data_IF_381033121665
#
_entry.id   IF_381033121665
#
_cell.length_a   1.000
_cell.length_b   1.000
_cell.length_c   1.000
_cell.angle_alpha   90.00
_cell.angle_beta   90.00
_cell.angle_gamma   90.00
#
_symmetry.space_group_name_H-M   'P 1'
#
loop_
_entity.id
_entity.type
_entity.pdbx_description
1 polymer ?
#
# COMPACT_ATOMS: atom_id res chain seq x y z
N UNK A 1 9.99 19.90 15.80
CA UNK A 1 9.79 18.73 15.51
C UNK A 1 10.09 18.81 13.85
N UNK A 2 10.81 17.87 13.12
CA UNK A 2 11.03 17.57 12.10
C UNK A 2 9.60 17.08 11.50
N UNK A 3 9.41 17.68 10.23
CA UNK A 3 7.93 17.03 9.59
C UNK A 3 8.21 15.48 9.42
N UNK A 4 7.03 14.97 9.33
CA UNK A 4 7.03 13.49 9.45
C UNK A 4 7.62 12.40 7.62
N UNK A 5 6.98 13.71 6.81
CA UNK A 5 7.90 13.07 5.61
C UNK A 5 9.61 13.16 5.52
N UNK A 6 10.02 14.16 5.99
CA UNK A 6 11.40 13.97 6.14
C UNK A 6 11.94 13.24 7.19
N UNK A 7 11.33 12.53 7.85
CA UNK A 7 11.53 11.50 8.47
C UNK A 7 11.60 9.95 7.99
N UNK A 8 10.54 10.28 7.27
CA UNK A 8 10.16 9.21 6.14
C UNK A 8 11.43 8.89 5.05
N UNK A 9 11.71 9.68 4.16
CA UNK A 9 12.69 9.97 3.51
C UNK A 9 14.42 9.60 3.63
N UNK A 10 14.52 10.23 5.10
CA UNK A 10 15.71 10.06 5.63
C UNK A 10 16.05 8.33 5.54
N UNK A 11 14.84 7.95 6.47
CA UNK A 11 14.76 6.63 7.05
C UNK A 11 15.33 5.74 5.57
N UNK A 12 14.53 5.97 4.35
CA UNK A 12 14.54 5.13 3.05
C UNK A 12 16.46 5.28 2.90
N UNK A 13 16.39 6.69 2.58
CA UNK A 13 18.00 6.61 2.44
C UNK A 13 18.97 6.11 3.21
N UNK A 14 18.71 5.79 4.73
CA UNK A 14 18.98 5.18 5.75
C UNK A 14 19.52 3.47 5.20
N UNK A 15 18.16 3.18 4.75
CA UNK A 15 18.20 1.71 4.54
C UNK A 15 18.33 1.69 3.13
N UNK A 16 18.76 2.41 2.43
CA UNK A 16 19.36 2.01 1.09
C UNK A 16 21.06 1.85 1.37
N UNK A 17 21.46 3.19 2.19
CA UNK A 17 23.09 2.91 2.51
C UNK A 17 23.27 1.73 3.57
N UNK A 18 22.36 1.29 4.27
CA UNK A 18 22.50 -0.30 5.06
C UNK A 18 22.73 -1.63 4.60
N UNK A 19 21.93 -1.10 2.73
CA UNK A 19 22.31 -2.26 2.22
C UNK A 19 20.77 -3.00 2.45
N UNK A 20 19.84 -2.53 2.83
CA UNK A 20 18.40 -3.22 2.92
C UNK A 20 18.03 -3.93 1.75
N UNK A 21 18.06 -3.29 1.04
CA UNK A 21 17.49 -3.34 -0.53
C UNK A 21 18.45 -4.27 -1.57
N UNK A 22 19.30 -5.01 -0.74
CA UNK A 22 20.69 -5.79 -1.54
C UNK A 22 20.04 -7.36 -1.46
N UNK A 23 19.34 -7.47 -2.29
CA UNK A 23 18.39 -8.92 -2.91
C UNK A 23 19.39 -9.48 -3.29
N UNK A 24 19.71 -11.02 -2.93
CA UNK A 24 20.64 -11.69 -3.59
C UNK A 24 19.65 -12.86 -4.51
N UNK A 25 18.53 -12.93 -4.03
CA UNK A 25 17.60 -14.06 -4.16
C UNK A 25 16.49 -13.43 -5.03
N UNK A 26 16.03 -14.26 -6.38
CA UNK A 26 15.27 -12.96 -7.18
C UNK A 26 13.60 -14.10 -7.31
N UNK A 27 12.82 -13.70 -6.97
CA UNK A 27 11.46 -14.76 -7.06
C UNK A 27 10.66 -13.95 -7.70
N UNK A 28 9.80 -15.18 -9.12
CA UNK A 28 8.91 -14.33 -9.75
C UNK A 28 7.52 -13.38 -8.97
N UNK A 29 6.68 -12.98 -9.36
CA UNK A 29 5.33 -11.39 -9.03
C UNK A 29 4.29 -13.05 -9.52
N UNK A 30 3.50 -12.37 -8.99
CA UNK A 30 1.81 -13.27 -9.67
C UNK A 30 1.66 -13.22 -11.22
N UNK A 31 2.15 -12.33 -11.44
CA UNK A 31 1.73 -12.02 -12.75
C UNK A 31 0.21 -11.80 -12.91
N UNK A 32 -0.79 -11.39 -12.25
CA UNK A 32 -1.84 -10.67 -11.57
C UNK A 32 -2.04 -9.64 -11.85
N UNK A 33 -2.76 -8.85 -12.51
CA UNK A 33 -3.50 -7.54 -12.68
C UNK A 33 -4.06 -7.17 -11.60
N UNK A 34 -3.78 -6.52 -10.82
CA UNK A 34 -5.31 -6.09 -9.48
C UNK A 34 -5.71 -5.71 -9.67
N UNK A 35 -5.28 -4.20 -11.32
CA UNK A 35 -6.66 -3.68 -11.54
C UNK A 35 -7.89 -4.44 -12.33
N UNK A 36 -7.57 -5.30 -12.92
CA UNK A 36 -8.56 -6.47 -13.19
C UNK A 36 -9.38 -6.84 -12.35
N UNK A 37 -8.21 -7.48 -10.98
CA UNK A 37 -9.10 -8.00 -9.83
C UNK A 37 -9.94 -7.30 -9.17
N UNK A 38 -9.95 -6.02 -9.11
CA UNK A 38 -11.00 -4.81 -8.67
C UNK A 38 -11.90 -4.73 -9.67
N UNK A 39 -11.93 -4.55 -11.19
CA UNK A 39 -13.01 -4.48 -11.61
C UNK A 39 -14.02 -5.76 -11.77
N UNK A 40 -13.22 -7.01 -11.72
CA UNK A 40 -14.21 -8.35 -12.21
C UNK A 40 -14.82 -9.15 -10.33
N UNK A 41 -14.63 -7.83 -9.85
CA UNK A 41 -14.55 -8.25 -8.25
C UNK A 41 -16.40 -8.19 -7.64
N UNK A 42 -17.43 -8.96 -7.53
CA UNK A 42 -18.74 -9.06 -7.10
C UNK A 42 -18.55 -8.48 -5.28
N UNK A 43 -17.28 -8.72 -4.45
CA UNK A 43 -17.17 -8.21 -3.28
C UNK A 43 -16.42 -7.29 -3.32
N UNK A 44 -16.59 -6.44 -2.31
CA UNK A 44 -15.54 -5.88 -1.70
C UNK A 44 -13.81 -5.72 -2.13
N UNK A 45 -13.19 -5.74 -2.92
CA UNK A 45 -11.64 -5.55 -3.24
C UNK A 45 -10.37 -5.13 -2.43
N UNK A 46 -10.30 -6.00 -1.35
CA UNK A 46 -9.35 -5.55 -0.09
C UNK A 46 -7.78 -5.85 -0.46
N UNK A 47 -7.15 -5.39 -0.26
CA UNK A 47 -5.61 -5.08 -0.01
C UNK A 47 -5.34 -5.09 1.46
N UNK A 48 -5.13 -6.26 1.76
CA UNK A 48 -4.66 -6.40 3.33
C UNK A 48 -3.41 -6.38 3.65
N UNK A 49 -3.28 -5.56 4.83
CA UNK A 49 -1.48 -5.01 4.79
C UNK A 49 -1.09 -5.72 5.81
N UNK A 50 0.14 -6.07 5.99
CA UNK A 50 0.79 -6.77 7.04
C UNK A 50 1.89 -5.91 7.61
N UNK A 51 1.38 -5.52 8.76
CA UNK A 51 2.34 -4.40 9.78
C UNK A 51 2.17 -4.29 10.71
N UNK A 52 3.34 -4.29 11.09
CA UNK A 52 3.85 -4.38 12.82
C UNK A 52 3.80 -3.56 13.59
N UNK A 53 4.61 -2.50 13.05
CA UNK A 53 4.10 -1.08 13.77
C UNK A 53 3.88 0.22 12.36
N UNK A 54 3.49 1.17 12.85
CA UNK A 54 3.59 2.54 12.53
C UNK A 54 3.66 4.03 13.28
N UNK A 55 3.77 4.66 12.85
CA UNK A 55 4.37 5.71 13.29
C UNK A 55 3.17 6.63 14.28
N UNK A 56 1.78 6.11 13.91
CA UNK A 56 1.39 7.05 14.95
C UNK A 56 0.50 6.26 15.77
N UNK A 57 0.92 4.60 16.12
CA UNK A 57 0.26 3.34 17.00
C UNK A 57 1.55 3.10 18.03
N UNK A 58 2.54 2.90 17.43
CA UNK A 58 4.14 2.13 17.81
C UNK A 58 3.73 0.91 17.19
N UNK A 59 4.03 -0.07 18.50
CA UNK A 59 3.46 -1.71 17.93
C UNK A 59 2.01 -1.76 18.12
N UNK A 60 1.96 -2.56 16.62
CA UNK A 60 0.63 -3.03 16.72
C UNK A 60 0.14 -4.75 17.01
N UNK A 61 0.74 -5.05 16.21
CA UNK A 61 1.41 -6.68 16.52
C UNK A 61 2.73 -6.71 16.97
N UNK A 62 2.94 -7.93 18.23
CA UNK A 62 4.03 -8.60 18.32
C UNK A 62 4.57 -9.36 16.80
N UNK A 63 5.79 -8.59 16.64
CA UNK A 63 6.61 -9.51 15.21
C UNK A 63 6.27 -11.05 15.06
N UNK A 64 5.38 -11.86 14.44
CA UNK A 64 5.44 -13.46 14.30
C UNK A 64 5.31 -13.71 12.73
N UNK A 65 5.24 -14.89 12.37
CA UNK A 65 5.45 -15.29 11.03
C UNK A 65 4.64 -14.37 10.19
N UNK A 66 4.71 -13.97 9.43
CA UNK A 66 4.40 -13.10 8.33
C UNK A 66 3.77 -13.86 7.32
N UNK A 67 4.28 -15.23 6.91
CA UNK A 67 3.22 -16.45 6.68
C UNK A 67 2.17 -16.98 6.77
N UNK A 68 2.10 -17.25 8.20
CA UNK A 68 1.12 -17.40 8.75
C UNK A 68 -0.19 -16.34 8.68
N UNK A 69 -0.03 -14.99 8.95
CA UNK A 69 -0.77 -13.42 8.97
C UNK A 69 -0.81 -13.47 7.32
N UNK A 70 -0.59 -13.96 6.39
CA UNK A 70 -0.69 -14.12 4.92
C UNK A 70 -1.82 -14.58 4.50
N UNK A 71 -1.79 -16.44 4.89
CA UNK A 71 -2.52 -17.22 4.58
C UNK A 71 -3.64 -17.31 5.01
N UNK A 72 -4.01 -16.48 6.48
CA UNK A 72 -5.38 -16.22 7.35
C UNK A 72 -6.13 -14.95 6.17
N UNK A 73 -5.10 -14.28 5.82
CA UNK A 73 -6.02 -12.99 5.09
C UNK A 73 -6.38 -13.06 3.61
N UNK A 74 -5.36 -14.62 3.02
CA UNK A 74 -5.81 -14.88 1.82
C UNK A 74 -7.13 -15.90 1.70
N UNK A 75 -7.49 -16.90 3.05
CA UNK A 75 -8.05 -17.78 3.24
C UNK A 75 -9.42 -16.65 3.43
N UNK A 76 -9.38 -15.48 3.97
CA UNK A 76 -10.52 -14.58 4.25
C UNK A 76 -11.16 -14.23 2.91
N UNK A 77 -10.56 -14.60 1.65
CA UNK A 77 -10.74 -13.65 0.78
C UNK A 77 -9.88 -12.43 0.26
N UNK A 78 -8.79 -12.04 0.49
CA UNK A 78 -8.02 -10.89 0.39
C UNK A 78 -7.83 -10.63 -1.30
N UNK A 79 -7.86 -9.51 -1.74
CA UNK A 79 -7.81 -9.45 -3.48
C UNK A 79 -6.36 -9.71 -3.56
N UNK A 80 -5.28 -9.11 -2.63
CA UNK A 80 -3.89 -8.35 -2.90
C UNK A 80 -3.66 -8.53 -1.29
N UNK A 81 -2.06 -8.44 -0.97
CA UNK A 81 -1.35 -8.29 -0.10
C UNK A 81 -0.85 -7.10 -0.37
N UNK A 82 -0.49 -6.02 0.77
CA UNK A 82 0.37 -5.02 1.09
C UNK A 82 1.22 -5.51 2.34
N UNK A 83 2.41 -5.45 2.21
CA UNK A 83 3.81 -5.58 2.80
C UNK A 83 4.26 -4.74 2.79
N UNK A 84 4.74 -4.45 4.50
CA UNK A 84 5.80 -3.59 5.03
C UNK A 84 7.23 -4.10 4.65
N UNK A 85 7.89 -3.79 3.99
CA UNK A 85 9.65 -3.11 3.45
C UNK A 85 10.21 -2.49 4.56
N UNK A 86 9.80 -1.61 5.01
CA UNK A 86 10.55 -0.18 5.31
C UNK A 86 10.67 -0.73 6.66
N UNK A 87 12.04 -0.98 7.38
CA UNK A 87 12.46 -1.30 8.87
C UNK A 87 12.16 0.22 9.84
N UNK A 88 12.43 0.92 9.24
CA UNK A 88 12.47 1.66 10.46
C UNK A 88 10.98 2.85 10.68
N UNK A 89 10.52 2.97 11.81
CA UNK A 89 9.18 3.01 12.42
C UNK A 89 8.14 2.00 11.29
N UNK A 90 8.35 1.27 11.11
CA UNK A 90 7.29 0.51 10.18
C UNK A 90 7.55 -1.30 10.60
N UNK A 91 9.00 -1.50 11.66
CA UNK A 91 9.60 -3.16 11.74
C UNK A 91 9.08 -3.84 10.15
N UNK A 92 9.15 -3.41 9.10
CA UNK A 92 9.14 -4.01 7.60
C UNK A 92 10.47 -4.50 7.49
N UNK A 93 10.25 -5.75 6.70
CA UNK A 93 11.45 -6.30 6.13
C UNK A 93 11.32 -6.79 4.66
N UNK A 94 12.19 -6.48 3.49
CA UNK A 94 11.81 -7.39 2.16
C UNK A 94 12.24 -8.64 2.65
N UNK A 95 12.79 -9.31 3.62
CA UNK A 95 12.49 -11.17 4.00
C UNK A 95 11.31 -11.41 4.39
N UNK A 96 10.44 -10.63 5.05
CA UNK A 96 9.17 -10.58 5.07
C UNK A 96 8.19 -10.63 3.70
N UNK A 97 8.34 -9.91 2.92
CA UNK A 97 7.54 -9.82 1.67
C UNK A 97 8.30 -11.51 0.89
N UNK A 98 9.36 -11.25 0.82
CA UNK A 98 10.00 -12.66 0.02
C UNK A 98 9.24 -14.12 1.01
N UNK A 99 9.36 -13.92 2.30
CA UNK A 99 8.66 -15.43 2.59
C UNK A 99 6.96 -15.38 2.53
N UNK A 100 6.39 -14.48 2.25
CA UNK A 100 5.15 -14.47 1.75
C UNK A 100 4.65 -14.96 0.17
N UNK A 101 5.66 -14.28 -0.64
CA UNK A 101 5.53 -14.25 -1.77
C UNK A 101 5.85 -15.74 -2.18
N UNK A 102 6.69 -16.48 -1.05
CA UNK A 102 7.07 -18.26 -1.82
C UNK A 102 5.58 -19.09 -1.28
N UNK A 103 4.70 -18.39 -0.74
CA UNK A 103 3.81 -19.12 -0.23
C UNK A 103 2.01 -18.49 -0.94
N UNK A 104 2.26 -17.32 -1.51
CA UNK A 104 0.87 -16.88 -2.16
C UNK A 104 1.41 -16.65 -3.24
N UNK A 105 0.02 -16.65 -4.08
CA UNK A 105 -0.07 -16.47 -5.81
C UNK A 105 -0.61 -14.83 -6.24
N UNK A 106 -1.69 -14.52 -5.14
CA UNK A 106 -2.24 -13.05 -5.17
C UNK A 106 -1.05 -12.02 -5.48
N UNK A 107 -1.77 -10.80 -5.90
CA UNK A 107 -0.86 -9.73 -6.21
C UNK A 107 -0.49 -8.85 -5.11
N UNK A 108 1.17 -8.81 -4.80
CA UNK A 108 1.91 -8.22 -3.60
C UNK A 108 2.25 -6.44 -4.15
N UNK A 109 1.76 -5.85 -3.12
CA UNK A 109 2.23 -4.75 -3.21
C UNK A 109 3.40 -4.46 -2.10
N UNK A 110 4.90 -4.03 -2.45
CA UNK A 110 5.84 -3.40 -1.78
C UNK A 110 5.46 -1.94 -1.08
N UNK A 111 5.30 -2.21 -0.15
CA UNK A 111 4.51 -0.90 0.46
C UNK A 111 5.88 -0.64 1.17
N UNK A 112 6.34 0.51 1.34
CA UNK A 112 7.32 1.21 1.43
C UNK A 112 7.59 2.57 1.03
N UNK A 113 8.86 3.71 1.33
CA UNK A 113 8.90 4.81 0.94
C UNK A 113 9.77 4.82 -0.26
N UNK A 114 9.33 4.62 -1.68
CA UNK A 114 10.28 4.66 -2.41
C UNK A 114 10.47 6.07 -3.10
N UNK A 115 11.66 5.96 -3.26
CA UNK A 115 12.78 7.39 -3.33
C UNK A 115 13.37 7.10 -4.71
N UNK A 116 14.71 5.89 -4.82
CA UNK A 116 15.41 5.52 -5.56
C UNK A 116 14.84 4.64 -6.21
N UNK A 117 15.92 4.11 -7.73
CA UNK A 117 15.40 2.62 -8.74
C UNK A 117 16.61 1.33 -7.59
N UNK A 118 17.08 2.01 -6.80
CA UNK A 118 17.39 0.81 -6.25
C UNK A 118 16.34 -0.17 -5.45
N UNK A 119 15.36 0.66 -4.67
CA UNK A 119 14.23 0.17 -4.21
C UNK A 119 13.54 -0.37 -5.21
N UNK A 120 13.03 -0.24 -6.43
CA UNK A 120 12.27 -0.78 -7.69
C UNK A 120 13.15 -1.83 -8.09
N UNK A 121 14.18 -1.78 -8.54
CA UNK A 121 15.05 -3.18 -8.34
C UNK A 121 14.98 -4.10 -7.20
N UNK A 122 15.10 -3.83 -5.93
CA UNK A 122 15.09 -4.78 -5.00
C UNK A 122 12.77 -5.43 -5.26
N UNK A 123 12.02 -4.49 -5.27
CA UNK A 123 10.83 -4.75 -5.32
C UNK A 123 10.26 -5.82 -6.75
N UNK A 124 11.57 -5.42 -7.69
CA UNK A 124 11.47 -6.71 -8.79
C UNK A 124 11.82 -7.92 -8.35
N UNK A 125 12.87 -8.35 -7.44
CA UNK A 125 13.56 -8.94 -6.97
C UNK A 125 12.91 -9.94 -6.09
N UNK A 126 12.51 -9.47 -5.32
CA UNK A 126 11.70 -10.17 -4.33
C UNK A 126 9.88 -10.35 -4.52
N UNK A 127 9.69 -10.30 -5.89
CA UNK A 127 8.64 -10.88 -6.79
C UNK A 127 6.97 -9.85 -6.46
N UNK A 128 7.34 -8.47 -6.29
CA UNK A 128 6.36 -7.35 -5.64
C UNK A 128 5.57 -7.55 -7.56
N UNK A 129 3.89 -7.46 -7.42
CA UNK A 129 3.79 -6.66 -8.53
C UNK A 129 3.79 -5.32 -8.37
N UNK A 130 3.68 -4.80 -7.60
CA UNK A 130 3.44 -3.38 -7.53
C UNK A 130 4.33 -2.72 -6.33
N UNK A 131 4.41 -1.20 -6.46
CA UNK A 131 5.13 -0.86 -5.43
C UNK A 131 4.49 0.28 -5.16
N UNK A 132 4.83 1.59 -4.33
CA UNK A 132 4.20 2.90 -3.81
C UNK A 132 5.23 3.55 -4.17
N UNK A 133 4.55 4.77 -4.77
CA UNK A 133 4.96 6.00 -4.71
C UNK A 133 3.92 7.05 -3.92
N UNK A 134 4.62 7.90 -3.03
CA UNK A 134 3.61 9.10 -2.26
C UNK A 134 4.07 10.42 -2.87
N UNK A 135 2.19 10.90 -3.59
CA UNK A 135 2.38 12.16 -4.40
C UNK A 135 3.41 13.29 -3.65
N UNK A 136 2.93 13.67 -2.22
CA UNK A 136 3.09 14.67 -1.57
C UNK A 136 5.11 14.90 -1.21
N UNK A 137 5.63 13.57 -1.50
CA UNK A 137 7.24 13.85 -1.99
C UNK A 137 7.29 14.52 -2.87
N UNK A 138 6.96 14.16 -4.29
CA UNK A 138 7.32 14.94 -5.40
C UNK A 138 6.67 16.31 -5.54
N UNK A 139 5.62 16.90 -5.16
CA UNK A 139 4.92 18.25 -4.91
C UNK A 139 5.79 18.51 -3.88
N UNK A 140 6.19 18.21 -3.21
CA UNK A 140 7.01 18.86 -1.98
C UNK A 140 8.54 19.29 -2.13
N UNK A 141 8.87 18.03 -3.87
CA UNK A 141 10.38 18.56 -3.81
C UNK A 141 11.63 17.57 -3.09
N UNK A 142 10.35 16.75 -2.35
CA UNK A 142 11.65 15.82 -1.29
C UNK A 142 12.52 14.59 -2.16
N UNK A 143 11.71 14.14 -2.48
CA UNK A 143 11.88 13.52 -4.22
C UNK A 143 11.58 14.07 -5.30
N UNK A 144 13.22 13.94 -6.53
CA UNK A 144 12.82 14.34 -7.64
C UNK A 144 12.32 12.85 -8.53
N UNK A 145 12.09 13.30 -10.20
CA UNK A 145 11.98 12.53 -11.19
C UNK A 145 11.09 11.53 -10.80
N UNK A 146 9.72 11.96 -10.23
CA UNK A 146 8.58 10.39 -10.34
C UNK A 146 8.49 9.99 -11.51
N UNK A 147 8.19 10.54 -12.85
CA UNK A 147 7.98 10.22 -14.14
C UNK A 147 9.23 8.91 -14.12
N UNK A 148 10.10 9.46 -13.90
CA UNK A 148 11.60 8.49 -14.59
C UNK A 148 11.34 7.02 -13.41
N UNK A 149 10.92 7.50 -11.91
CA UNK A 149 10.63 6.25 -11.38
C UNK A 149 9.32 5.10 -11.78
N UNK A 150 8.26 6.14 -12.06
CA UNK A 150 7.25 5.09 -13.42
C UNK A 150 7.36 4.51 -14.31
N UNK A 151 8.07 5.02 -15.00
CA UNK A 151 8.69 4.57 -16.17
C UNK A 151 9.56 3.58 -15.68
N UNK A 152 10.71 3.88 -14.90
CA UNK A 152 11.66 2.73 -14.58
C UNK A 152 10.70 1.34 -14.04
N UNK A 153 9.78 1.50 -13.10
CA UNK A 153 8.85 0.36 -12.72
C UNK A 153 8.50 -0.44 -13.20
N UNK A 154 7.69 0.61 -14.54
CA UNK A 154 6.94 -0.11 -16.14
C UNK A 154 8.10 -1.46 -16.86
N UNK A 155 9.39 -0.66 -17.01
CA UNK A 155 10.75 -0.85 -17.81
C UNK A 155 10.62 -3.01 -17.21
N UNK A 156 10.81 -2.40 -15.21
CA UNK A 156 10.94 -3.62 -15.03
C UNK A 156 9.47 -4.69 -14.83
N UNK A 157 8.10 -4.48 -15.85
CA UNK A 157 7.24 -5.06 -15.69
C UNK A 157 6.77 -4.94 -14.06
N UNK A 158 6.93 -4.19 -13.01
CA UNK A 158 6.34 -3.66 -12.02
C UNK A 158 5.14 -2.68 -12.20
N UNK A 159 4.05 -2.70 -11.22
CA UNK A 159 2.68 -1.62 -11.75
C UNK A 159 2.96 -0.64 -10.33
N UNK A 160 2.98 0.10 -10.76
CA UNK A 160 2.49 1.86 -9.48
C UNK A 160 1.45 1.81 -8.92
N UNK A 161 1.64 1.79 -7.71
CA UNK A 161 0.56 2.45 -7.11
C UNK A 161 0.76 3.88 -6.33
N UNK A 162 0.18 5.06 -6.61
CA UNK A 162 0.57 6.66 -5.53
C UNK A 162 -0.58 6.91 -4.95
N UNK A 163 -0.13 7.05 -3.56
CA UNK A 163 -0.87 7.71 -3.02
C UNK A 163 -1.06 8.91 -3.03
N UNK A 164 -2.18 10.00 -2.31
CA UNK A 164 -2.64 11.32 -2.36
C UNK A 164 -3.14 11.18 -1.10
N UNK A 165 -3.08 12.76 -0.80
CA UNK A 165 -3.53 13.17 1.00
C UNK A 165 -4.80 14.39 0.61
N UNK A 166 -4.36 15.05 -0.25
CA UNK A 166 -4.95 16.36 -0.68
C UNK A 166 -5.80 15.99 -2.05
N UNK A 167 -7.05 16.54 -2.71
CA UNK A 167 -7.41 16.99 -3.83
C UNK A 167 -6.50 17.51 -4.75
N UNK A 168 -5.95 18.07 -4.25
CA UNK A 168 -4.81 18.69 -5.57
C UNK A 168 -3.44 17.44 -5.90
N UNK A 169 -2.82 16.84 -4.78
CA UNK A 169 -1.90 15.81 -4.94
C UNK A 169 -2.58 14.44 -5.23
N UNK A 170 -4.15 14.25 -5.57
CA UNK A 170 -4.80 13.03 -6.44
C UNK A 170 -4.81 13.70 -7.54
N UNK A 171 -5.38 14.88 -7.93
CA UNK A 171 -5.91 15.35 -9.39
C UNK A 171 -3.81 15.25 -10.48
N UNK A 172 -2.86 15.66 -9.29
CA UNK A 172 -1.34 15.57 -10.11
C UNK A 172 -1.42 14.23 -10.14
N UNK A 173 -1.27 13.07 -9.42
CA UNK A 173 -1.07 11.83 -9.41
C UNK A 173 -1.90 11.52 -10.25
N UNK A 174 -3.35 11.27 -10.90
CA UNK A 174 -4.22 11.02 -12.10
C UNK A 174 -3.30 11.21 -13.52
N UNK A 175 -2.85 13.09 -13.27
CA UNK A 175 -2.56 13.04 -14.57
C UNK A 175 -0.73 12.08 -14.74
N UNK A 176 -0.28 10.97 -14.02
CA UNK A 176 0.79 10.59 -14.01
C UNK A 176 0.22 8.76 -15.39
N UNK A 177 1.48 8.35 -15.02
CA UNK A 177 1.09 7.01 -15.93
C UNK A 177 1.10 5.92 -14.56
N UNK A 178 0.65 5.77 -13.61
CA UNK A 178 0.25 5.31 -12.40
C UNK A 178 -0.94 4.28 -12.81
N UNK A 179 -0.79 2.96 -12.30
CA UNK A 179 -1.64 2.03 -12.36
C UNK A 179 -3.20 2.21 -11.56
N UNK A 180 -3.23 2.73 -10.25
CA UNK A 180 -4.18 2.67 -8.87
C UNK A 180 -3.46 3.50 -8.85
N UNK A 181 -4.56 4.68 -8.09
CA UNK A 181 -4.45 5.89 -6.95
C UNK A 181 -4.93 5.34 -5.53
N UNK A 182 -4.31 5.58 -4.86
CA UNK A 182 -4.44 5.30 -3.39
C UNK A 182 -5.07 6.96 -2.50
N UNK A 183 -5.79 6.87 -2.13
CA UNK A 183 -6.75 8.08 -0.79
C UNK A 183 -6.43 7.93 0.10
N UNK A 184 -4.87 8.52 0.63
CA UNK A 184 -5.10 7.99 1.93
C UNK A 184 -5.65 8.85 2.98
N UNK A 185 -6.79 8.47 3.42
CA UNK A 185 -7.44 9.47 5.03
C UNK A 185 -6.53 10.04 6.23
N UNK A 186 -5.33 9.49 6.35
CA UNK A 186 -4.11 10.26 7.05
C UNK A 186 -3.92 11.24 7.08
N UNK A 187 -4.00 11.95 7.08
CA UNK A 187 -2.79 13.08 7.16
C UNK A 187 -1.38 13.09 7.97
N UNK A 188 -0.65 13.04 6.69
CA UNK A 188 0.64 12.86 7.46
C UNK A 188 1.14 13.80 8.44
N UNK A 189 0.96 15.05 8.22
CA UNK A 189 1.25 16.09 9.14
C UNK A 189 1.21 16.12 10.77
N UNK A 190 -0.43 16.16 10.64
CA UNK A 190 -1.09 15.63 11.66
C UNK A 190 -1.51 14.18 12.83
N UNK A 191 -1.33 13.05 11.39
CA UNK A 191 -1.70 11.60 12.11
C UNK A 191 -3.18 11.03 12.34
N UNK A 192 -4.03 12.54 11.88
CA UNK A 192 -5.58 12.60 12.10
C UNK A 192 -5.84 11.53 10.57
N UNK A 193 -6.99 11.00 11.06
CA UNK A 193 -7.78 9.98 10.16
C UNK A 193 -9.09 10.82 10.00
N UNK A 194 -9.73 10.79 8.51
CA UNK A 194 -10.83 10.81 8.51
C UNK A 194 -11.48 10.56 7.09
N UNK A 195 -12.29 9.69 7.20
CA UNK A 195 -12.59 8.92 5.99
C UNK A 195 -13.31 9.99 4.95
N UNK A 196 -13.76 11.36 5.22
CA UNK A 196 -14.67 11.63 4.65
C UNK A 196 -13.57 12.75 3.50
N UNK A 197 -12.30 12.43 3.96
CA UNK A 197 -10.54 12.63 2.75
C UNK A 197 -11.39 12.20 1.47
N UNK A 198 -11.65 10.66 1.57
CA UNK A 198 -11.90 9.67 0.22
C UNK A 198 -13.47 10.57 -0.45
N UNK A 199 -14.47 11.09 0.24
CA UNK A 199 -15.47 11.61 0.09
C UNK A 199 -15.20 13.19 -0.73
N UNK A 200 -14.80 13.69 -0.04
CA UNK A 200 -14.29 15.06 -0.61
C UNK A 200 -13.55 15.08 -1.80
N UNK A 201 -12.76 14.35 -2.06
CA UNK A 201 -11.87 14.13 -3.25
C UNK A 201 -12.63 13.74 -4.38
N UNK A 202 -13.04 12.40 -4.14
CA UNK A 202 -14.14 11.82 -5.47
C UNK A 202 -15.24 12.64 -5.45
N UNK A 203 -16.44 13.43 -5.26
CA UNK A 203 -17.43 14.46 -5.27
C UNK A 203 -16.43 15.69 -5.69
N UNK A 204 -15.41 15.72 -6.08
CA UNK A 204 -14.69 17.45 -6.45
C UNK A 204 -13.76 16.77 -7.77
N UNK A 205 -13.64 15.63 -7.99
CA UNK A 205 -12.59 15.44 -9.20
C UNK A 205 -12.66 14.04 -9.82
N UNK A 206 -12.40 13.66 -11.18
CA UNK A 206 -12.83 12.82 -11.77
C UNK A 206 -11.23 11.95 -12.61
N UNK A 207 -10.96 11.05 -11.97
CA UNK A 207 -10.27 9.90 -12.55
C UNK A 207 -10.35 8.72 -12.98
N UNK A 208 -9.98 8.69 -14.48
CA UNK A 208 -9.84 7.73 -15.51
C UNK A 208 -9.42 6.20 -14.64
N UNK A 209 -8.51 6.32 -13.79
CA UNK A 209 -7.90 5.17 -13.26
C UNK A 209 -8.72 4.58 -11.90
N UNK A 210 -8.25 3.70 -11.17
CA UNK A 210 -9.05 2.50 -10.05
C UNK A 210 -8.73 3.28 -9.05
N UNK A 211 -9.34 4.05 -8.55
CA UNK A 211 -9.35 4.74 -6.83
C UNK A 211 -9.44 3.93 -5.86
N UNK A 212 -8.48 3.53 -5.20
CA UNK A 212 -8.40 2.85 -3.62
C UNK A 212 -8.71 3.48 -2.63
N UNK A 213 -9.41 3.33 -1.22
CA UNK A 213 -8.94 4.22 -0.16
C UNK A 213 -8.14 3.41 0.79
N UNK A 214 -7.51 4.25 1.35
CA UNK A 214 -6.31 3.73 2.26
C UNK A 214 -6.67 4.63 3.55
N UNK A 215 -6.31 3.83 4.76
CA UNK A 215 -6.08 4.14 6.35
C UNK A 215 -7.67 4.36 6.65
N UNK A 216 -7.86 4.00 8.32
CA UNK A 216 -9.22 4.39 9.08
C UNK A 216 -10.37 3.41 8.89
N UNK A 217 -9.95 2.58 7.75
CA UNK A 217 -11.36 1.75 7.13
C UNK A 217 -11.09 0.69 8.51
N UNK A 218 -12.32 0.23 9.79
CA UNK A 218 -12.51 -0.37 10.75
C UNK A 218 -13.26 -1.67 10.62
N UNK A 219 -14.54 -0.89 9.92
CA UNK A 219 -15.56 -1.57 9.65
C UNK A 219 -16.78 -1.89 8.34
N UNK A 220 -17.27 -2.84 8.11
CA UNK A 220 -17.85 -3.11 7.03
C UNK A 220 -19.32 -1.94 6.54
N UNK A 221 -19.51 -0.51 7.63
CA UNK A 221 -20.26 0.12 7.56
C UNK A 221 -18.66 1.25 6.65
N UNK A 222 -18.01 1.16 6.99
CA UNK A 222 -16.63 1.99 6.36
C UNK A 222 -16.28 1.79 5.08
N UNK A 223 -16.64 0.69 4.58
CA UNK A 223 -16.23 0.01 3.03
C UNK A 223 -17.68 0.26 2.57
N UNK A 224 -18.65 0.36 3.12
CA UNK A 224 -19.85 0.54 1.83
C UNK A 224 -20.37 2.33 1.85
N UNK A 225 -19.59 2.84 3.42
CA UNK A 225 -19.61 4.50 2.96
C UNK A 225 -18.66 4.50 1.69
N UNK A 226 -17.22 3.99 1.87
CA UNK A 226 -16.77 4.10 1.17
C UNK A 226 -16.91 4.23 -0.40
N UNK A 227 -17.60 2.62 -0.63
CA UNK A 227 -18.00 2.19 -2.00
C UNK A 227 -18.77 3.22 -2.51
N UNK A 228 -19.99 3.85 -1.99
CA UNK A 228 -20.98 4.59 -2.12
C UNK A 228 -20.30 6.38 -2.46
N UNK A 229 -18.70 6.52 -2.31
CA UNK A 229 -18.27 7.70 -2.45
C UNK A 229 -17.20 7.28 -3.57
N UNK A 230 -17.04 6.35 -4.41
CA UNK A 230 -16.53 5.67 -5.81
C UNK A 230 -15.32 5.31 -5.36
N UNK A 231 -14.92 4.64 -4.38
CA UNK A 231 -13.72 3.65 -3.89
C UNK A 231 -13.76 2.64 -4.68
N UNK A 232 -12.98 1.78 -5.22
CA UNK A 232 -13.09 0.54 -5.98
C UNK A 232 -12.19 -0.45 -4.92
N UNK A 233 -11.97 -0.33 -4.48
CA UNK A 233 -10.54 -1.03 -3.66
C UNK A 233 -10.57 -1.12 -2.23
N UNK A 234 -9.71 -1.22 -1.39
CA UNK A 234 -9.63 -0.80 0.44
C UNK A 234 -8.45 -1.60 0.60
N UNK A 235 -7.49 -0.42 1.33
CA UNK A 235 -6.30 -0.75 1.78
C UNK A 235 -6.61 -1.41 3.68
N UNK A 236 -6.48 -2.10 4.21
CA UNK A 236 -6.75 -2.13 5.42
C UNK A 236 -5.51 -2.71 6.21
N UNK A 237 -4.85 -1.92 6.98
CA UNK A 237 -3.90 -3.30 7.89
C UNK A 237 -4.37 -3.05 9.17
N UNK A 238 -4.23 -2.15 9.87
CA UNK A 238 -4.10 -2.33 11.55
C UNK A 238 -5.82 -2.88 12.11
N UNK A 239 -7.10 -2.13 11.53
CA UNK A 239 -7.90 -3.41 12.03
C UNK A 239 -8.15 -5.16 12.12
N UNK A 240 -7.56 -5.45 10.72
CA UNK A 240 -7.42 -6.87 10.47
C UNK A 240 -6.07 -7.23 11.65
N UNK A 241 -5.20 -6.91 11.86
CA UNK A 241 -3.52 -6.87 12.61
C UNK A 241 -4.10 -6.73 13.85
N UNK A 242 -5.05 -5.84 14.56
CA UNK A 242 -5.57 -5.96 15.63
C UNK A 242 -6.32 -7.27 15.95
N UNK A 243 -6.96 -7.83 15.16
CA UNK A 243 -8.15 -9.25 15.30
C UNK A 243 -7.41 -10.34 15.83
N UNK A 244 -8.13 -11.14 16.49
CA UNK A 244 -7.37 -12.05 17.30
C UNK A 244 -7.60 -13.32 16.00
N UNK A 245 -8.87 -13.44 15.34
CA UNK A 245 -9.38 -13.71 13.85
C UNK A 245 -9.43 -13.15 12.77
N UNK A 246 -7.49 -13.16 12.41
CA UNK A 246 -7.86 -12.46 11.42
C UNK A 246 -8.58 -12.82 9.98
N UNK A 247 -8.82 -14.53 9.93
CA UNK A 247 -9.42 -14.64 8.53
C UNK A 247 -11.00 -14.17 8.58
N UNK A 248 -11.38 -14.49 9.64
CA UNK A 248 -12.55 -14.07 9.97
C UNK A 248 -13.31 -12.85 9.80
N UNK A 249 -11.91 -11.42 10.14
CA UNK A 249 -12.29 -10.22 10.13
C UNK A 249 -12.28 -9.67 8.52
N UNK A 250 -11.14 -10.51 7.74
CA UNK A 250 -11.41 -9.98 6.28
C UNK A 250 -12.03 -10.86 5.96
N UNK A 251 -12.87 -12.01 6.48
CA UNK A 251 -14.45 -12.21 5.47
C UNK A 251 -15.22 -11.63 5.73
N UNK A 252 -15.55 -11.11 6.81
CA UNK A 252 -16.76 -10.31 7.26
C UNK A 252 -16.54 -8.48 6.44
N UNK A 253 -15.45 -8.15 6.21
CA UNK A 253 -14.95 -6.87 5.10
C UNK A 253 -15.30 -7.35 3.87
N UNK A 254 -14.88 -8.27 3.37
CA UNK A 254 -14.85 -8.69 2.09
C UNK A 254 -16.32 -8.92 1.50
N UNK A 255 -17.27 -9.59 2.39
CA UNK A 255 -19.10 -9.78 2.40
C UNK A 255 -19.56 -8.23 2.34
N UNK A 256 -18.52 -6.98 2.47
CA UNK A 256 -19.59 -5.51 3.10
C UNK A 256 -20.54 -5.09 2.06
N UNK A 257 -20.44 -5.66 0.72
CA UNK A 257 -20.90 -5.44 -0.32
C UNK A 257 -21.14 -6.16 -1.60
#
# INVERSE_FOLDING_TARGET
>A
MGNILEKLVNNSKKAIESEVYNINESLPNSGIDLGNVIEESEHASLITEIKFSSPALGNIRKITDPVEIASKMVSGGASALSVLTQPYMFDGSPEFFMKVRKMVKIPMLMKDITIDKIQIDAAKKIGADYFLLIQSLFDKKMVSDMEDLIEYGHKKGLKILIEAHTTQEFENACKTDADIIGINNRNLDTLKIDLNTTKKILENTECSKIVISESGIESEEDIRFLHKCGAKGYLIGTAIMKNNNIEEAVRGLVNSI
#
